data_IF_843235477966
#
_entry.id   IF_843235477966
#
_cell.length_a   1.000
_cell.length_b   1.000
_cell.length_c   1.000
_cell.angle_alpha   90.00
_cell.angle_beta   90.00
_cell.angle_gamma   90.00
#
_symmetry.space_group_name_H-M   'P 1'
#
loop_
_entity.id
_entity.type
_entity.pdbx_description
1 polymer ?
#
# COMPACT_ATOMS: atom_id res chain seq x y z
N UNK A 1 -10.10 -19.63 -51.12
CA UNK A 1 -10.32 -18.42 -51.04
C UNK A 1 -9.58 -18.00 -49.93
N UNK A 2 -8.32 -17.69 -49.95
CA UNK A 2 -7.63 -17.65 -48.62
C UNK A 2 -8.19 -16.01 -47.79
N UNK A 3 -8.45 -15.79 -47.21
CA UNK A 3 -8.53 -14.44 -46.50
C UNK A 3 -7.50 -14.48 -44.71
N UNK A 4 -5.92 -14.19 -45.01
CA UNK A 4 -5.11 -14.26 -43.95
C UNK A 4 -5.57 -12.44 -43.47
N UNK A 5 -6.27 -12.57 -41.82
CA UNK A 5 -6.00 -11.17 -41.46
C UNK A 5 -4.91 -11.05 -40.37
N UNK A 6 -3.81 -10.16 -40.96
CA UNK A 6 -2.75 -10.24 -39.93
C UNK A 6 -2.67 -9.39 -38.85
N UNK A 7 -2.47 -10.14 -37.56
CA UNK A 7 -2.65 -9.26 -36.19
C UNK A 7 -1.89 -7.93 -36.29
N UNK A 8 -2.61 -7.11 -36.04
CA UNK A 8 -1.58 -6.04 -35.75
C UNK A 8 -1.09 -5.38 -34.56
N UNK A 9 0.45 -5.23 -34.86
CA UNK A 9 1.15 -3.94 -33.87
C UNK A 9 1.04 -4.72 -32.62
N UNK A 10 2.17 -5.52 -32.17
CA UNK A 10 3.06 -5.15 -30.85
C UNK A 10 3.18 -3.77 -30.78
N UNK A 11 2.31 -2.98 -30.00
CA UNK A 11 3.17 -2.02 -28.90
C UNK A 11 3.49 -1.99 -27.34
N UNK A 12 4.91 -2.34 -27.36
CA UNK A 12 5.08 -2.28 -26.15
C UNK A 12 4.58 -1.07 -25.19
N UNK A 13 3.36 -1.72 -24.41
CA UNK A 13 3.36 -0.66 -23.29
C UNK A 13 4.19 -0.62 -22.54
N UNK A 14 4.84 0.48 -22.23
CA UNK A 14 6.24 0.61 -21.45
C UNK A 14 6.16 0.06 -20.20
N UNK A 15 7.01 -1.00 -19.80
CA UNK A 15 7.22 -1.19 -18.59
C UNK A 15 7.64 -0.15 -17.93
N UNK A 16 6.99 0.85 -17.54
CA UNK A 16 7.48 2.06 -16.40
C UNK A 16 7.60 0.99 -14.99
N UNK A 17 9.02 0.80 -14.77
CA UNK A 17 9.63 0.28 -13.63
C UNK A 17 9.45 1.89 -13.04
N UNK A 18 8.51 2.17 -12.18
CA UNK A 18 8.30 2.53 -11.31
C UNK A 18 9.06 2.36 -10.24
N UNK A 19 10.23 3.04 -10.09
CA UNK A 19 10.76 3.06 -8.51
C UNK A 19 9.50 3.21 -7.67
N UNK A 20 9.11 1.95 -6.81
CA UNK A 20 8.10 2.09 -5.69
C UNK A 20 8.91 2.96 -4.84
N UNK A 21 7.95 4.33 -4.95
CA UNK A 21 8.68 5.32 -3.90
C UNK A 21 8.64 4.60 -2.51
N UNK A 22 9.27 4.71 -1.77
CA UNK A 22 9.55 3.74 -0.26
C UNK A 22 8.32 4.69 0.39
N UNK A 23 6.89 4.36 0.58
CA UNK A 23 6.32 5.05 1.81
C UNK A 23 6.61 4.89 2.82
N UNK A 24 6.49 5.90 3.39
CA UNK A 24 7.07 6.26 4.96
C UNK A 24 5.84 5.69 5.59
N UNK A 25 6.20 5.20 6.85
CA UNK A 25 5.55 4.51 7.91
C UNK A 25 4.49 5.55 8.08
N UNK A 26 4.90 7.07 8.58
CA UNK A 26 3.87 7.76 8.77
C UNK A 26 3.14 8.68 7.66
N UNK A 27 3.03 8.55 6.34
CA UNK A 27 1.99 8.30 5.51
C UNK A 27 1.59 7.15 5.59
N UNK A 28 1.88 5.84 5.71
CA UNK A 28 1.09 4.69 5.91
C UNK A 28 -0.02 4.92 6.78
N UNK A 29 0.61 5.40 8.11
CA UNK A 29 -0.17 5.67 9.38
C UNK A 29 -1.53 6.74 9.29
N UNK A 30 -1.12 7.86 8.76
CA UNK A 30 -2.35 8.94 8.34
C UNK A 30 -3.07 8.56 7.34
N UNK A 31 -2.57 7.24 6.51
CA UNK A 31 -3.72 6.56 5.27
C UNK A 31 -4.69 5.68 6.38
N UNK A 32 -4.17 4.56 6.82
CA UNK A 32 -4.83 4.14 7.93
C UNK A 32 -5.94 4.42 8.69
N UNK A 33 -5.34 5.86 9.41
CA UNK A 33 -6.10 6.83 10.43
C UNK A 33 -7.79 7.47 9.42
N UNK A 34 -7.35 7.78 8.58
CA UNK A 34 -8.09 8.71 7.49
C UNK A 34 -9.57 6.98 7.20
N UNK A 35 -8.55 6.01 7.00
CA UNK A 35 -9.68 5.02 6.37
C UNK A 35 -10.58 4.46 7.50
N UNK A 36 -10.04 4.79 8.85
CA UNK A 36 -10.86 4.19 10.36
C UNK A 36 -11.96 5.27 10.13
N UNK A 37 -11.50 7.12 10.13
CA UNK A 37 -12.69 7.63 10.04
C UNK A 37 -14.02 7.47 9.15
N UNK A 38 -13.49 7.02 7.52
CA UNK A 38 -14.17 6.60 6.46
C UNK A 38 -14.95 5.41 6.74
N UNK A 39 -14.30 4.07 7.40
CA UNK A 39 -15.08 2.94 8.39
C UNK A 39 -16.36 3.46 9.32
N UNK A 40 -15.75 4.28 10.08
CA UNK A 40 -16.94 4.80 11.26
C UNK A 40 -17.98 5.46 10.89
N UNK A 41 -17.51 5.93 9.59
CA UNK A 41 -18.62 7.40 8.89
C UNK A 41 -19.37 6.66 8.38
N UNK A 42 -19.17 5.03 7.60
CA UNK A 42 -20.12 4.53 6.75
C UNK A 42 -20.36 3.04 7.35
N UNK A 43 -20.01 2.80 9.13
CA UNK A 43 -20.87 2.33 10.34
C UNK A 43 -20.27 0.92 10.01
N UNK A 44 -19.12 0.55 9.40
CA UNK A 44 -18.89 -0.62 9.43
C UNK A 44 -17.59 -0.88 10.37
N UNK A 45 -18.24 -1.59 11.17
CA UNK A 45 -17.43 -1.46 12.66
C UNK A 45 -16.14 -2.73 12.18
N UNK A 46 -16.57 -3.72 11.52
CA UNK A 46 -15.88 -5.08 11.18
C UNK A 46 -14.44 -4.21 10.37
N UNK A 47 -14.82 -3.25 9.62
CA UNK A 47 -13.44 -2.33 9.09
C UNK A 47 -12.89 -1.47 10.11
N UNK A 48 -13.40 -1.02 10.60
CA UNK A 48 -12.52 -0.44 11.72
C UNK A 48 -11.97 -1.13 12.90
N UNK A 49 -12.81 -2.24 12.82
CA UNK A 49 -11.66 -2.76 13.94
C UNK A 49 -10.68 -3.92 13.12
N UNK A 50 -10.45 -3.87 11.86
CA UNK A 50 -9.30 -4.84 11.48
C UNK A 50 -8.15 -3.53 10.84
N UNK A 51 -8.47 -1.92 10.83
CA UNK A 51 -7.97 -1.08 10.31
C UNK A 51 -7.05 -0.40 11.76
N UNK A 52 -7.49 -0.76 12.98
CA UNK A 52 -7.54 -0.61 14.25
C UNK A 52 -5.74 -1.42 14.49
N UNK A 53 -6.04 -2.57 13.73
CA UNK A 53 -5.33 -3.83 14.45
C UNK A 53 -3.98 -3.28 13.14
N UNK A 54 -4.19 -3.03 11.59
CA UNK A 54 -3.20 -2.50 10.75
C UNK A 54 -2.73 -1.57 11.75
N UNK A 55 -3.11 -0.63 12.17
CA UNK A 55 -2.74 0.26 12.87
C UNK A 55 -1.07 0.38 13.64
N UNK A 56 -1.95 -0.77 14.64
CA UNK A 56 -0.84 -1.37 15.48
C UNK A 56 0.53 -1.87 15.39
N UNK A 57 0.50 -2.44 13.93
CA UNK A 57 0.97 -3.36 13.18
C UNK A 57 2.33 -2.43 12.53
N UNK A 58 1.75 -1.47 11.84
CA UNK A 58 2.15 -0.29 11.42
C UNK A 58 3.80 0.65 12.83
N UNK A 59 2.64 0.72 14.04
CA UNK A 59 3.36 1.55 15.13
C UNK A 59 4.35 0.47 15.59
N UNK A 60 4.09 -0.62 15.45
CA UNK A 60 5.14 -1.95 15.87
C UNK A 60 6.25 -2.20 15.54
N UNK A 61 6.01 -2.10 14.08
CA UNK A 61 7.28 -2.49 13.32
C UNK A 61 8.30 -0.81 13.21
N UNK A 62 7.17 0.41 13.43
CA UNK A 62 8.03 1.21 13.53
C UNK A 62 9.21 1.48 14.93
N UNK A 63 8.97 1.01 15.71
CA UNK A 63 9.19 0.78 17.64
C UNK A 63 10.60 -0.14 16.97
N UNK A 64 9.82 -1.23 16.52
CA UNK A 64 10.82 -2.24 15.95
C UNK A 64 12.17 -2.09 15.25
N UNK A 65 12.07 -0.80 14.09
CA UNK A 65 13.26 -0.41 13.33
C UNK A 65 13.90 1.09 14.54
N UNK A 66 13.24 1.69 15.19
CA UNK A 66 13.63 2.51 15.88
C UNK A 66 14.68 1.15 16.98
N UNK A 67 14.30 0.46 17.40
CA UNK A 67 15.07 -0.23 18.37
C UNK A 67 16.73 -0.83 17.84
N UNK A 68 16.50 -1.39 16.65
CA UNK A 68 17.37 -1.81 15.92
C UNK A 68 18.90 -0.74 15.47
N UNK A 69 18.47 0.80 15.38
CA UNK A 69 19.07 1.89 15.11
C UNK A 69 19.66 2.36 16.48
N UNK A 70 19.01 1.95 17.49
CA UNK A 70 19.64 2.30 18.88
C UNK A 70 20.79 1.56 19.65
N UNK A 71 20.60 0.27 18.79
CA UNK A 71 21.54 -0.92 19.28
C UNK A 71 22.67 -0.88 18.18
N UNK A 72 22.98 -0.12 17.15
CA UNK A 72 23.78 -0.37 16.58
C UNK A 72 24.84 1.13 16.53
N UNK A 73 24.35 2.25 17.72
CA UNK A 73 25.37 3.42 17.89
C UNK A 73 26.14 3.00 19.46
#
# INVERSE_FOLDING_TARGET
>A
MSSSTKPRTSRPISAETGRTKAVSVDALASTINRAIEQAEDLGIGSAVQLLMMARLEVDLTEIALESKLKKSA
#
